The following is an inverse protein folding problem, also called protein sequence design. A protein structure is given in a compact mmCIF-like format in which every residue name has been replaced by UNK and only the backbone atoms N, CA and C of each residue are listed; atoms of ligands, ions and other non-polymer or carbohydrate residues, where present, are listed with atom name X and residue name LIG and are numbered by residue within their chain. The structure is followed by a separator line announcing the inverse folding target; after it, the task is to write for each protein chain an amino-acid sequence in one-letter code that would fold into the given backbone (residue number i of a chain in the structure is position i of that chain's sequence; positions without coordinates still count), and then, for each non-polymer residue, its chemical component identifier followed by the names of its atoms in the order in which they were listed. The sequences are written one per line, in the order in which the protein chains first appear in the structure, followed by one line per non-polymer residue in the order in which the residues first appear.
data_IF_640518779969
#
_entry.id   IF_640518779969
#
_cell.length_a   1.000
_cell.length_b   1.000
_cell.length_c   1.000
_cell.angle_alpha   90.00
_cell.angle_beta   90.00
_cell.angle_gamma   90.00
#
_symmetry.space_group_name_H-M   'P 1'
#
loop_
_entity.id
_entity.type
_entity.pdbx_description
1 polymer ?
#
# COMPACT_ATOMS: atom_id res chain seq x y z
N UNK A 1 -4.80 -24.80 12.19
CA UNK A 1 -5.04 -23.84 13.56
C UNK A 1 -4.23 -23.30 13.60
N UNK A 2 -3.97 -22.33 12.91
CA UNK A 2 -2.89 -21.42 12.70
C UNK A 2 -3.83 -20.33 14.22
N UNK A 3 -2.58 -20.55 15.46
CA UNK A 3 -2.26 -20.00 16.58
C UNK A 3 -3.57 -19.65 17.15
N UNK A 4 -3.66 -19.43 18.27
CA UNK A 4 -4.95 -18.93 19.38
C UNK A 4 -4.63 -17.90 19.53
N UNK A 5 -3.66 -16.94 19.32
CA UNK A 5 -3.33 -15.17 19.30
C UNK A 5 -3.81 -14.69 18.20
N UNK A 6 -4.31 -13.32 17.93
CA UNK A 6 -4.35 -11.97 17.22
C UNK A 6 -3.01 -10.94 17.20
N UNK A 7 -2.35 -11.14 18.10
CA UNK A 7 -1.08 -10.23 18.49
C UNK A 7 0.30 -11.04 18.42
N UNK A 8 1.28 -10.14 18.09
CA UNK A 8 3.04 -10.87 18.06
C UNK A 8 3.58 -10.72 19.63
N UNK A 9 3.31 -9.60 20.58
CA UNK A 9 3.98 -9.49 21.93
C UNK A 9 2.24 -8.99 23.13
N UNK A 10 1.39 -8.86 22.61
CA UNK A 10 0.14 -8.59 23.37
C UNK A 10 -0.21 -9.97 24.75
N UNK A 11 -0.42 -9.42 25.93
CA UNK A 11 -1.42 -9.82 27.02
C UNK A 11 -2.33 -10.65 26.69
N UNK A 12 -2.43 -11.86 27.50
CA UNK A 12 -3.80 -12.41 27.74
C UNK A 12 -4.85 -12.02 27.61
N UNK A 13 -4.72 -10.05 28.57
CA UNK A 13 -5.67 -9.28 27.91
C UNK A 13 -6.47 -8.81 27.00
N UNK A 14 -5.37 -8.18 26.36
CA UNK A 14 -5.67 -7.57 25.00
C UNK A 14 -6.18 -8.42 23.80
N UNK A 15 -5.70 -9.93 24.24
CA UNK A 15 -5.96 -11.38 23.43
C UNK A 15 -7.76 -11.44 23.76
N UNK A 16 -7.97 -11.22 24.78
CA UNK A 16 -8.87 -11.32 25.51
C UNK A 16 -10.26 -10.13 24.85
N UNK A 17 -9.95 -9.11 24.73
CA UNK A 17 -10.17 -7.80 24.42
C UNK A 17 -10.66 -7.92 22.73
N UNK A 18 -9.38 -8.54 22.07
CA UNK A 18 -9.84 -8.46 20.81
C UNK A 18 -10.89 -9.79 20.36
N UNK A 19 -10.41 -10.60 20.92
CA UNK A 19 -11.56 -12.01 20.71
C UNK A 19 -13.18 -11.23 20.93
N UNK A 20 -13.30 -10.85 22.16
CA UNK A 20 -14.59 -10.26 22.52
C UNK A 20 -15.17 -9.54 21.05
N UNK A 21 -14.67 -8.21 20.73
CA UNK A 21 -14.52 -7.68 19.51
C UNK A 21 -14.57 -8.30 17.97
N UNK A 22 -13.92 -9.69 18.03
CA UNK A 22 -13.92 -10.26 16.89
C UNK A 22 -15.80 -10.96 16.75
N UNK A 23 -15.97 -11.84 17.95
CA UNK A 23 -17.04 -12.39 17.95
C UNK A 23 -18.00 -11.21 18.02
N UNK A 24 -18.57 -10.01 18.78
CA UNK A 24 -19.47 -9.33 18.65
C UNK A 24 -19.65 -8.80 16.92
N UNK A 25 -18.37 -8.52 16.55
CA UNK A 25 -18.11 -7.95 14.95
C UNK A 25 -18.65 -9.00 14.19
N UNK A 26 -18.59 -10.60 14.00
CA UNK A 26 -19.07 -11.36 13.94
C UNK A 26 -20.88 -11.60 13.67
N UNK A 27 -21.45 -11.50 15.18
CA UNK A 27 -22.08 -11.78 15.55
C UNK A 27 -23.17 -10.90 15.23
N UNK A 28 -23.08 -9.44 14.46
CA UNK A 28 -23.58 -8.20 14.16
C UNK A 28 -23.57 -8.47 12.60
N UNK A 29 -22.66 -8.77 12.27
CA UNK A 29 -22.32 -8.63 10.22
C UNK A 29 -23.68 -9.84 10.34
N UNK A 30 -23.19 -11.00 10.75
CA UNK A 30 -24.08 -12.30 10.31
C UNK A 30 -25.67 -12.19 10.18
N UNK A 31 -26.16 -11.19 11.37
CA UNK A 31 -27.68 -11.04 11.23
C UNK A 31 -28.36 -10.19 10.00
N UNK A 32 -27.47 -10.07 8.91
CA UNK A 32 -27.87 -9.07 7.87
C UNK A 32 -27.81 -10.39 6.70
N UNK A 33 -27.54 -11.37 6.75
CA UNK A 33 -27.58 -12.50 5.75
C UNK A 33 -28.10 -13.58 6.46
N UNK A 34 -28.86 -14.11 4.93
CA UNK A 34 -30.06 -15.57 5.16
C UNK A 34 -28.87 -16.39 5.23
N UNK A 35 -29.12 -17.58 5.67
CA UNK A 35 -28.61 -19.18 5.65
C UNK A 35 -27.96 -19.36 3.66
N UNK A 36 -26.86 -19.46 3.57
CA UNK A 36 -25.75 -19.52 2.53
C UNK A 36 -25.32 -18.42 1.69
N UNK A 37 -25.81 -17.37 2.15
CA UNK A 37 -25.27 -15.63 1.42
C UNK A 37 -23.63 -15.74 2.15
N UNK A 38 -23.62 -15.97 3.46
CA UNK A 38 -22.43 -14.98 3.38
C UNK A 38 -21.45 -16.37 3.85
N UNK A 39 -20.79 -16.76 2.81
CA UNK A 39 -20.13 -17.67 2.57
C UNK A 39 -18.75 -18.00 4.01
N UNK A 40 -18.29 -16.64 4.09
CA UNK A 40 -16.62 -17.16 4.80
C UNK A 40 -16.95 -15.38 5.64
N UNK A 41 -16.58 -14.77 6.89
CA UNK A 41 -16.50 -14.13 7.52
C UNK A 41 -14.72 -13.86 7.96
N UNK A 42 -13.86 -13.81 7.68
CA UNK A 42 -12.25 -13.76 7.78
C UNK A 42 -11.84 -11.74 8.05
N UNK A 43 -10.68 -12.55 9.42
CA UNK A 43 -10.54 -11.57 9.69
C UNK A 43 -8.71 -11.31 9.30
N UNK A 44 -8.11 -10.69 8.62
CA UNK A 44 -7.00 -10.65 7.49
C UNK A 44 -6.41 -9.44 8.10
N UNK A 45 -5.13 -8.84 7.57
CA UNK A 45 -4.34 -8.21 7.90
C UNK A 45 -3.47 -8.57 9.35
N UNK A 46 -2.81 -7.62 9.88
CA UNK A 46 -2.02 -7.94 11.13
C UNK A 46 -2.55 -8.86 12.13
N UNK A 47 -3.87 -8.93 12.47
CA UNK A 47 -4.71 -9.66 13.47
C UNK A 47 -4.88 -10.83 12.76
N UNK A 48 -5.35 -11.25 11.67
CA UNK A 48 -5.65 -12.62 10.79
C UNK A 48 -4.38 -13.16 10.83
N UNK A 49 -3.23 -12.31 11.00
CA UNK A 49 -2.21 -13.27 10.87
C UNK A 49 -1.36 -13.97 12.58
N UNK A 50 -2.00 -13.22 13.63
CA UNK A 50 -1.48 -13.25 14.50
C UNK A 50 -0.65 -12.66 14.67
N UNK A 51 -0.44 -11.49 14.12
CA UNK A 51 0.66 -10.31 14.16
C UNK A 51 0.68 -9.30 14.29
N UNK A 52 -1.17 -8.89 14.87
CA UNK A 52 -1.26 -7.27 15.06
C UNK A 52 -0.52 -6.80 16.31
N UNK A 53 -0.44 -5.40 16.04
CA UNK A 53 0.34 -4.48 17.00
C UNK A 53 -0.46 -4.15 18.01
N UNK A 54 0.20 -3.90 19.25
CA UNK A 54 -0.54 -3.31 20.48
C UNK A 54 0.23 -2.01 21.11
N UNK A 55 -0.47 -0.94 21.39
CA UNK A 55 -0.15 0.13 22.28
C UNK A 55 -0.38 -0.01 23.78
N UNK A 56 0.52 0.45 24.20
CA UNK A 56 0.48 0.78 25.83
C UNK A 56 0.10 1.90 26.06
N UNK A 57 -0.61 2.28 26.79
CA UNK A 57 -1.42 3.34 27.35
C UNK A 57 -1.75 3.52 28.42
N UNK A 58 -1.12 4.08 29.56
CA UNK A 58 -1.36 3.96 31.44
C UNK A 58 -0.80 2.77 31.79
N UNK A 59 -0.34 1.72 31.19
CA UNK A 59 -0.13 0.24 31.70
C UNK A 59 -1.35 -0.67 30.69
N UNK A 60 -2.17 -0.16 30.45
CA UNK A 60 -3.47 -0.80 29.47
C UNK A 60 -2.94 -0.94 28.17
N UNK A 61 -2.83 -2.74 27.63
CA UNK A 61 -2.41 -2.59 26.10
C UNK A 61 -4.17 -2.61 25.60
N UNK A 62 -3.84 -2.14 24.37
CA UNK A 62 -5.39 -1.94 23.34
C UNK A 62 -4.39 -2.30 21.91
N UNK A 63 -5.65 -2.60 20.80
CA UNK A 63 -5.24 -3.02 19.53
C UNK A 63 -4.40 -1.91 19.21
N UNK A 64 -3.57 -1.71 18.37
CA UNK A 64 -2.76 -0.74 17.48
C UNK A 64 -3.43 -0.11 16.09
N UNK A 65 -3.36 -1.48 15.93
CA UNK A 65 -3.85 -1.33 13.71
C UNK A 65 -5.57 -1.35 13.77
N UNK A 66 -6.04 -1.25 12.68
CA UNK A 66 -7.19 -1.67 12.39
C UNK A 66 -7.49 -3.24 12.12
N UNK A 67 -8.82 -3.46 12.72
CA UNK A 67 -9.33 -5.42 12.52
C UNK A 67 -9.78 -4.48 10.74
N UNK A 68 -9.12 -5.60 10.25
CA UNK A 68 -9.51 -5.75 8.50
C UNK A 68 -10.34 -6.72 8.58
N UNK A 69 -11.32 -6.21 8.41
CA UNK A 69 -12.67 -7.68 8.18
C UNK A 69 -12.89 -7.80 6.46
N UNK A 70 -12.75 -9.29 5.94
CA UNK A 70 -13.41 -9.77 4.39
C UNK A 70 -14.66 -10.34 4.80
N UNK A 71 -15.71 -10.21 4.06
CA UNK A 71 -16.79 -10.74 3.78
C UNK A 71 -16.86 -11.34 2.57
N UNK A 72 -16.71 -12.98 2.35
CA UNK A 72 -16.73 -13.26 1.20
C UNK A 72 -18.43 -14.25 0.66
N UNK A 73 -19.44 -13.28 -0.04
CA UNK A 73 -20.53 -13.94 -0.26
C UNK A 73 -20.73 -14.66 -1.57
N UNK A 74 -22.05 -15.17 -1.93
CA UNK A 74 -22.07 -16.11 -2.88
C UNK A 74 -22.73 -15.07 -4.06
N UNK A 75 -23.53 -14.44 -3.98
CA UNK A 75 -24.00 -13.17 -4.72
C UNK A 75 -23.82 -11.76 -4.75
N UNK A 76 -23.94 -11.15 -5.61
CA UNK A 76 -23.48 -9.95 -5.79
C UNK A 76 -24.13 -9.13 -4.73
N UNK A 77 -23.90 -8.23 -3.79
CA UNK A 77 -25.21 -7.83 -2.25
C UNK A 77 -25.27 -6.86 -3.00
N UNK A 78 -26.76 -6.21 -2.67
CA UNK A 78 -27.39 -5.46 -2.95
C UNK A 78 -26.68 -3.98 -2.21
N UNK A 79 -26.97 -2.99 -3.40
CA UNK A 79 -26.50 -1.25 -3.24
C UNK A 79 -26.54 -0.88 -1.97
N UNK A 80 -25.61 -0.52 -1.63
CA UNK A 80 -25.51 0.02 0.19
C UNK A 80 -25.21 -0.66 1.40
N UNK A 81 -25.68 -2.24 1.13
CA UNK A 81 -25.49 -3.21 2.09
C UNK A 81 -23.83 -2.61 2.80
N UNK A 82 -22.85 -2.66 2.04
CA UNK A 82 -21.09 -1.94 2.85
C UNK A 82 -21.40 -1.16 3.11
N UNK A 83 -22.29 -0.09 3.53
CA UNK A 83 -22.80 1.36 3.86
C UNK A 83 -23.54 0.78 5.41
N UNK A 84 -24.62 0.04 5.22
CA UNK A 84 -25.50 -0.56 6.09
C UNK A 84 -24.14 -1.30 7.05
N UNK A 85 -23.86 -2.45 6.53
CA UNK A 85 -22.95 -2.99 7.85
C UNK A 85 -21.53 -2.12 8.17
N UNK A 86 -21.12 -0.93 7.62
CA UNK A 86 -19.98 0.05 7.86
C UNK A 86 -20.72 0.75 9.11
N UNK A 87 -21.76 1.31 9.12
CA UNK A 87 -22.91 1.87 10.13
C UNK A 87 -22.86 1.19 10.95
N UNK A 88 -23.50 -0.46 10.94
CA UNK A 88 -23.18 -1.63 12.03
C UNK A 88 -22.48 -1.80 13.21
N UNK A 89 -21.33 -1.40 12.47
CA UNK A 89 -19.75 -1.58 13.51
C UNK A 89 -19.68 -0.45 14.07
N UNK A 90 -20.24 0.76 14.10
CA UNK A 90 -19.65 1.88 14.38
C UNK A 90 -19.96 1.87 15.76
N UNK A 91 -20.72 1.45 16.21
CA UNK A 91 -20.88 1.60 18.12
C UNK A 91 -19.14 0.46 18.48
N UNK A 92 -19.72 -0.61 18.07
CA UNK A 92 -17.64 -1.16 18.22
C UNK A 92 -16.86 -0.43 17.73
N UNK A 93 -16.26 0.51 16.92
CA UNK A 93 -15.39 1.25 16.88
C UNK A 93 -15.22 2.39 17.71
N UNK A 94 -16.56 3.10 18.34
CA UNK A 94 -16.42 4.05 19.31
C UNK A 94 -15.80 3.23 20.62
N UNK A 95 -16.91 1.99 21.24
CA UNK A 95 -16.18 1.11 22.37
C UNK A 95 -15.08 1.19 22.45
N UNK A 96 -14.31 0.42 21.73
CA UNK A 96 -12.91 -0.04 21.86
C UNK A 96 -11.91 0.59 21.76
N UNK A 97 -12.12 2.01 20.68
CA UNK A 97 -11.45 3.22 19.81
C UNK A 97 -10.42 2.69 18.99
N UNK A 98 -11.17 1.90 18.04
CA UNK A 98 -10.20 1.31 17.32
C UNK A 98 -10.96 1.13 15.41
N UNK A 99 -9.98 1.27 14.36
CA UNK A 99 -10.53 1.19 13.60
C UNK A 99 -11.08 0.11 12.94
N UNK A 100 -12.18 -0.45 12.42
CA UNK A 100 -12.73 -1.67 11.74
C UNK A 100 -12.94 -1.25 10.30
N UNK A 101 -12.19 -2.07 9.32
CA UNK A 101 -11.73 -1.78 8.05
C UNK A 101 -12.72 -2.95 7.67
N UNK A 102 -13.65 -2.67 6.41
CA UNK A 102 -14.52 -4.24 5.99
C UNK A 102 -14.65 -3.74 4.37
N UNK A 103 -14.24 -5.27 3.45
CA UNK A 103 -14.27 -5.65 2.81
C UNK A 103 -15.34 -6.42 2.40
N UNK A 104 -15.75 -6.61 1.06
CA UNK A 104 -17.07 -7.44 1.03
C UNK A 104 -16.97 -7.59 -0.93
N UNK A 105 -16.42 -9.14 -0.72
CA UNK A 105 -16.36 -9.93 -2.06
C UNK A 105 -17.21 -10.93 -2.28
N UNK A 106 -17.67 -11.15 -4.22
CA UNK A 106 -18.40 -12.34 -4.02
C UNK A 106 -17.04 -13.61 -4.55
N UNK A 107 -18.12 -14.42 -4.24
CA UNK A 107 -16.83 -16.03 -4.82
C UNK A 107 -16.29 -15.63 -6.08
N UNK A 108 -16.96 -15.44 -6.94
CA UNK A 108 -17.21 -15.75 -8.58
C UNK A 108 -16.20 -14.15 -8.53
N UNK A 109 -15.94 -13.12 -7.99
CA UNK A 109 -15.07 -12.01 -8.51
C UNK A 109 -13.67 -12.38 -7.65
N UNK A 110 -13.60 -13.48 -6.46
CA UNK A 110 -12.57 -13.75 -5.80
C UNK A 110 -11.74 -14.80 -6.73
N UNK A 111 -12.79 -15.98 -7.29
CA UNK A 111 -11.88 -16.92 -8.19
C UNK A 111 -11.48 -16.28 -9.52
N UNK A 112 -11.93 -15.27 -9.76
CA UNK A 112 -11.33 -14.77 -11.46
C UNK A 112 -10.14 -13.57 -11.43
N UNK A 113 -10.04 -12.92 -10.06
CA UNK A 113 -9.14 -12.10 -9.72
C UNK A 113 -7.91 -11.82 -9.65
N UNK A 114 -6.73 -11.54 -10.34
CA UNK A 114 -5.33 -11.85 -10.66
C UNK A 114 -4.51 -11.90 -9.39
N UNK A 115 -3.96 -12.56 -9.12
CA UNK A 115 -2.91 -12.88 -8.01
C UNK A 115 -1.99 -11.53 -7.62
N UNK A 116 -2.76 -11.11 -6.66
CA UNK A 116 -1.93 -9.98 -6.26
C UNK A 116 -1.44 -9.97 -4.85
N UNK A 117 -0.35 -9.08 -4.57
CA UNK A 117 -0.29 -9.33 -3.13
C UNK A 117 -0.93 -9.54 -1.84
N UNK A 118 -2.26 -8.96 -1.86
CA UNK A 118 -3.00 -9.07 -0.61
C UNK A 118 -3.82 -10.38 -0.89
N UNK A 119 -3.97 -10.92 -2.20
CA UNK A 119 -4.74 -12.41 -2.39
C UNK A 119 -4.31 -13.26 -1.86
N UNK A 120 -2.99 -13.46 -2.20
CA UNK A 120 -1.45 -14.44 -1.85
C UNK A 120 -1.57 -14.06 0.07
N UNK A 121 -1.38 -13.09 0.14
CA UNK A 121 -1.55 -12.39 2.01
C UNK A 121 -2.99 -13.01 2.34
N UNK A 122 -4.19 -12.57 2.44
CA UNK A 122 -5.20 -13.24 2.79
C UNK A 122 -5.43 -14.89 2.91
N UNK A 123 -4.87 -15.32 1.44
CA UNK A 123 -5.37 -16.83 1.69
C UNK A 123 -4.38 -17.80 2.75
N UNK A 124 -3.09 -16.96 3.21
CA UNK A 124 -1.90 -17.82 4.01
C UNK A 124 -2.35 -17.06 5.41
N UNK A 125 -2.64 -15.65 5.87
CA UNK A 125 -2.17 -14.96 6.73
C UNK A 125 -3.58 -14.39 7.10
N UNK A 126 -5.12 -15.34 7.20
CA UNK A 126 -6.17 -15.02 7.98
C UNK A 126 -6.94 -15.62 9.42
N UNK A 127 -7.96 -15.57 10.18
CA UNK A 127 -8.68 -16.22 10.37
C UNK A 127 -9.97 -15.91 10.36
N UNK A 128 -10.78 -17.24 10.06
CA UNK A 128 -12.31 -17.43 9.79
C UNK A 128 -12.53 -16.91 11.12
N UNK A 129 -13.50 -16.22 10.86
CA UNK A 129 -14.57 -16.11 11.90
C UNK A 129 -15.78 -17.01 12.24
N UNK A 130 -16.59 -16.45 11.19
CA UNK A 130 -17.93 -17.25 10.41
C UNK A 130 -17.90 -17.81 9.21
N UNK A 131 -18.43 -18.92 9.23
CA UNK A 131 -18.65 -19.95 7.92
C UNK A 131 -17.35 -21.02 7.72
N UNK A 132 -17.36 -21.25 6.09
CA UNK A 132 -16.27 -22.40 5.79
C UNK A 132 -14.70 -21.40 5.82
N UNK A 133 -13.87 -22.18 6.68
CA UNK A 133 -12.68 -22.11 7.01
C UNK A 133 -11.55 -22.61 5.93
N UNK A 134 -12.35 -23.12 5.14
CA UNK A 134 -11.37 -24.26 4.27
C UNK A 134 -11.60 -22.97 2.87
N UNK A 135 -12.32 -22.28 2.50
CA UNK A 135 -12.79 -21.27 1.63
C UNK A 135 -11.51 -20.54 1.20
N UNK A 136 -10.92 -19.93 2.07
CA UNK A 136 -9.88 -19.14 1.39
C UNK A 136 -8.42 -19.84 0.99
N UNK A 137 -8.09 -20.95 1.77
CA UNK A 137 -6.88 -21.69 1.39
C UNK A 137 -7.48 -22.99 0.52
N UNK A 138 -8.42 -22.86 -0.04
CA UNK A 138 -8.77 -23.39 -1.22
C UNK A 138 -9.00 -22.91 -2.44
N UNK A 139 -8.20 -21.63 -2.56
CA UNK A 139 -8.08 -20.54 -3.63
C UNK A 139 -6.38 -21.01 -4.09
N UNK A 140 -6.03 -22.11 -4.13
CA UNK A 140 -4.33 -22.08 -4.74
C UNK A 140 -3.97 -21.50 -5.50
N UNK A 141 -4.57 -20.72 -6.31
CA UNK A 141 -3.95 -19.92 -7.80
C UNK A 141 -3.54 -19.01 -7.26
N UNK A 142 -3.53 -18.77 -5.70
CA UNK A 142 -2.50 -17.25 -4.84
C UNK A 142 -1.52 -17.79 -4.31
N UNK A 143 -0.43 -17.84 -5.52
CA UNK A 143 0.79 -18.26 -5.04
C UNK A 143 1.65 -17.32 -4.88
N UNK A 144 2.85 -17.43 -4.28
CA UNK A 144 3.61 -16.18 -4.40
C UNK A 144 4.46 -16.06 -5.75
N UNK A 145 4.52 -16.97 -6.62
CA UNK A 145 5.10 -17.32 -7.56
C UNK A 145 4.31 -16.64 -8.84
N UNK A 146 2.88 -16.56 -8.54
CA UNK A 146 1.79 -16.28 -9.41
C UNK A 146 1.62 -14.51 -8.95
N UNK A 147 2.26 -13.89 -8.38
CA UNK A 147 2.04 -12.43 -7.80
C UNK A 147 2.62 -11.62 -9.31
N UNK A 148 1.78 -11.49 -9.41
CA UNK A 148 2.00 -10.51 -10.54
C UNK A 148 3.18 -8.80 -10.41
N UNK A 149 4.45 -8.98 -10.95
CA UNK A 149 5.41 -8.00 -10.56
C UNK A 149 4.98 -6.52 -10.55
N UNK A 150 4.33 -5.79 -11.81
CA UNK A 150 3.66 -4.50 -11.51
C UNK A 150 2.87 -4.55 -10.55
N UNK A 151 1.96 -5.35 -9.54
CA UNK A 151 1.61 -4.81 -8.62
C UNK A 151 2.19 -5.24 -7.48
N UNK A 152 3.36 -5.49 -6.94
CA UNK A 152 4.93 -4.98 -6.34
C UNK A 152 4.92 -3.50 -6.46
N UNK A 153 5.50 -3.53 -7.53
CA UNK A 153 5.72 -2.24 -8.42
C UNK A 153 4.90 -0.94 -7.84
N UNK A 154 3.12 -1.15 -8.31
CA UNK A 154 2.58 -0.52 -7.50
C UNK A 154 2.49 0.02 -6.05
N UNK A 155 2.42 -1.30 -5.82
CA UNK A 155 2.57 -1.04 -3.70
C UNK A 155 4.02 -0.16 -4.00
N UNK A 156 5.56 -0.47 -4.33
CA UNK A 156 5.87 1.05 -4.19
C UNK A 156 5.30 1.95 -4.69
N UNK A 157 4.62 2.46 -5.45
CA UNK A 157 4.59 3.95 -5.50
C UNK A 157 3.29 4.19 -4.46
N UNK A 158 2.08 3.56 -4.32
CA UNK A 158 1.27 4.18 -3.40
C UNK A 158 2.17 4.34 -1.95
N UNK A 159 3.19 3.15 -1.52
CA UNK A 159 3.67 2.96 -0.17
C UNK A 159 4.55 4.25 -0.41
N UNK A 160 5.23 4.94 -1.31
CA UNK A 160 5.84 6.13 -2.01
C UNK A 160 5.03 7.33 -2.11
N UNK A 161 4.02 7.16 -2.33
CA UNK A 161 3.17 8.36 -2.20
C UNK A 161 3.16 8.97 -1.00
N UNK A 162 2.75 8.28 0.34
CA UNK A 162 3.25 8.74 1.42
C UNK A 162 4.32 9.65 1.81
N UNK A 163 5.38 9.25 1.46
CA UNK A 163 6.67 10.56 1.42
C UNK A 163 6.31 11.91 0.58
N UNK A 164 6.03 11.76 -0.33
CA UNK A 164 5.46 12.64 -1.29
C UNK A 164 4.55 13.49 -0.18
N UNK A 165 3.49 12.98 0.26
CA UNK A 165 2.70 13.69 1.44
C UNK A 165 3.36 14.67 2.55
N UNK A 166 4.25 13.58 3.04
CA UNK A 166 5.61 14.09 4.03
C UNK A 166 6.47 15.01 3.73
N UNK A 167 6.79 15.48 2.72
CA UNK A 167 7.65 16.23 1.64
C UNK A 167 6.31 17.68 2.05
N UNK A 168 5.65 17.83 1.65
CA UNK A 168 4.81 18.80 1.88
C UNK A 168 4.19 19.02 3.33
N UNK A 169 4.52 17.94 3.98
CA UNK A 169 3.91 18.45 5.57
C UNK A 169 5.15 19.49 6.07
N UNK A 170 6.14 18.37 5.49
CA UNK A 170 7.45 19.40 6.08
C UNK A 170 7.79 21.06 5.37
N UNK A 171 7.33 20.83 4.11
CA UNK A 171 7.30 22.06 3.17
C UNK A 171 6.98 23.71 4.03
N UNK A 172 6.04 23.13 4.81
CA UNK A 172 4.63 24.18 5.69
C UNK A 172 5.30 24.44 7.04
N UNK A 173 6.38 24.00 7.53
CA UNK A 173 7.43 24.49 8.52
C UNK A 173 6.74 23.66 9.57
N UNK A 174 6.29 24.66 10.95
CA UNK A 174 5.97 23.62 12.18
C UNK A 174 4.77 22.71 11.93
N UNK A 175 5.13 21.44 12.67
CA UNK A 175 3.75 20.72 12.63
C UNK A 175 3.50 20.14 13.95
N UNK A 176 2.34 19.87 13.97
CA UNK A 176 1.18 19.90 15.16
C UNK A 176 1.36 18.32 15.45
N UNK A 177 1.12 17.84 16.72
CA UNK A 177 1.27 15.99 17.03
C UNK A 177 0.59 15.46 15.84
N UNK A 178 -0.55 15.80 15.22
CA UNK A 178 -1.42 15.63 14.16
C UNK A 178 -0.46 14.72 13.07
N UNK A 179 0.40 15.77 12.53
CA UNK A 179 1.12 16.46 11.15
C UNK A 179 2.61 15.28 11.70
N UNK A 180 2.81 15.32 13.01
CA UNK A 180 4.35 14.89 13.50
C UNK A 180 3.62 13.29 13.16
N UNK A 181 2.94 12.88 13.67
CA UNK A 181 2.68 11.49 13.80
C UNK A 181 2.22 10.70 12.56
N UNK A 182 1.48 11.63 11.83
CA UNK A 182 1.20 11.01 10.25
C UNK A 182 2.86 10.87 9.85
N UNK A 183 3.33 12.07 9.56
CA UNK A 183 4.71 12.09 9.21
C UNK A 183 5.69 10.61 9.69
N UNK A 184 5.68 10.13 10.92
CA UNK A 184 6.19 8.84 11.46
C UNK A 184 5.52 7.67 10.67
N UNK A 185 3.92 7.88 10.62
CA UNK A 185 3.26 6.20 10.57
C UNK A 185 3.26 5.83 8.96
N UNK A 186 3.54 7.21 7.94
CA UNK A 186 3.94 7.35 7.18
C UNK A 186 5.09 7.13 6.15
N UNK A 187 6.39 7.20 7.07
CA UNK A 187 7.47 6.94 6.75
C UNK A 187 7.69 5.67 6.70
N UNK A 188 7.28 4.79 8.29
CA UNK A 188 7.48 3.52 8.49
C UNK A 188 6.67 2.73 7.58
N UNK A 189 5.26 2.96 7.08
CA UNK A 189 4.92 2.24 6.19
C UNK A 189 5.46 2.33 4.68
N UNK A 190 6.03 3.11 4.74
CA UNK A 190 6.48 3.27 3.06
C UNK A 190 8.14 2.81 3.45
N UNK A 191 8.65 2.27 4.16
CA UNK A 191 10.02 1.49 4.76
C UNK A 191 9.56 0.15 4.54
N UNK A 192 8.42 -0.42 5.61
CA UNK A 192 7.93 -1.69 5.14
C UNK A 192 7.93 -2.05 3.94
N UNK A 193 6.73 -0.73 2.83
CA UNK A 193 6.68 -1.19 1.59
C UNK A 193 7.39 -1.80 0.80
N UNK A 194 8.18 -0.87 1.12
CA UNK A 194 9.58 -0.89 0.16
C UNK A 194 10.55 -2.13 0.11
N UNK A 195 10.66 -2.46 1.64
CA UNK A 195 11.64 -3.60 2.03
C UNK A 195 10.62 -5.42 2.07
N UNK A 196 9.68 -4.87 2.02
CA UNK A 196 8.64 -6.25 1.26
C UNK A 196 8.72 -6.22 -0.26
N UNK A 197 8.45 -5.72 -0.71
CA UNK A 197 8.89 -5.20 -2.37
C UNK A 197 10.11 -6.03 -3.07
N UNK A 198 10.99 -5.38 -1.93
CA UNK A 198 12.66 -5.85 -2.19
C UNK A 198 12.75 -7.60 -1.97
N UNK A 199 12.44 -7.96 -0.80
CA UNK A 199 12.05 -9.38 -0.45
C UNK A 199 11.04 -10.04 -1.66
N UNK A 200 10.25 -9.39 -2.54
CA UNK A 200 9.52 -9.97 -3.55
C UNK A 200 10.17 -10.47 -4.66
N UNK A 201 11.45 -9.23 -5.13
CA UNK A 201 12.32 -8.75 -6.27
C UNK A 201 13.04 -10.47 -6.10
N UNK A 202 13.76 -10.61 -4.90
CA UNK A 202 14.66 -11.54 -4.26
C UNK A 202 14.04 -13.20 -3.94
N UNK A 203 12.87 -13.37 -4.03
CA UNK A 203 12.54 -14.17 -3.96
C UNK A 203 12.18 -14.80 -2.71
N UNK A 204 12.14 -13.76 -1.65
CA UNK A 204 12.28 -14.20 -0.08
C UNK A 204 10.91 -13.35 0.57
N UNK A 205 9.79 -12.87 -0.30
CA UNK A 205 8.54 -12.72 0.19
C UNK A 205 7.90 -13.65 0.75
N UNK A 206 7.00 -13.36 2.41
CA UNK A 206 6.53 -14.02 2.47
C UNK A 206 5.09 -13.43 3.53
N UNK A 207 4.10 -14.04 3.75
CA UNK A 207 2.75 -13.35 3.95
C UNK A 207 3.04 -13.00 5.36
N UNK A 208 3.44 -13.83 6.46
CA UNK A 208 3.76 -12.95 7.84
C UNK A 208 4.96 -12.06 7.99
N UNK A 209 4.57 -11.00 8.79
CA UNK A 209 5.49 -10.00 8.82
C UNK A 209 6.83 -10.19 9.79
N UNK A 210 6.49 -11.09 10.77
CA UNK A 210 7.57 -11.88 11.43
C UNK A 210 8.98 -12.33 10.58
N UNK A 211 8.08 -13.27 9.20
CA UNK A 211 9.28 -14.23 8.60
C UNK A 211 9.50 -12.98 7.64
N UNK A 212 9.05 -12.00 7.41
CA UNK A 212 9.58 -11.38 6.56
C UNK A 212 11.32 -10.32 7.26
N UNK A 213 10.77 -9.52 8.19
CA UNK A 213 11.76 -9.43 9.18
C UNK A 213 12.97 -10.22 9.56
N UNK A 214 12.43 -11.56 9.93
CA UNK A 214 13.63 -12.78 10.16
C UNK A 214 14.81 -12.63 8.63
N UNK A 215 13.93 -12.87 7.29
CA UNK A 215 14.68 -13.05 6.03
C UNK A 215 15.32 -11.89 5.84
N UNK A 216 14.52 -10.52 6.16
CA UNK A 216 15.52 -8.94 5.89
C UNK A 216 16.74 -9.22 6.53
N UNK A 217 16.40 -9.44 7.93
CA UNK A 217 17.96 -9.36 8.51
C UNK A 217 19.36 -10.59 8.29
N UNK A 218 18.60 -11.72 7.50
CA UNK A 218 19.45 -12.56 7.24
C UNK A 218 19.82 -12.27 5.76
N UNK A 219 19.70 -11.10 5.25
CA UNK A 219 20.34 -11.05 3.61
C UNK A 219 21.78 -10.06 3.82
N UNK A 220 22.87 -11.11 3.40
CA UNK A 220 24.03 -10.05 2.84
C UNK A 220 23.81 -8.95 1.73
N UNK A 221 23.34 -9.42 0.69
CA UNK A 221 23.24 -8.58 -0.28
C UNK A 221 21.83 -7.31 -0.44
N UNK A 222 21.61 -6.69 1.14
CA UNK A 222 20.80 -5.42 0.92
C UNK A 222 21.92 -4.89 2.13
N UNK A 223 21.76 -3.43 1.60
CA UNK A 223 22.91 -2.51 2.57
C UNK A 223 22.41 -2.25 3.83
N UNK A 224 23.19 -2.78 4.91
CA UNK A 224 22.83 -2.81 6.34
C UNK A 224 22.23 -1.59 6.71
N UNK A 225 22.23 -0.45 6.22
CA UNK A 225 21.44 0.99 6.30
C UNK A 225 20.28 0.88 6.18
N UNK A 226 19.80 -0.14 5.04
CA UNK A 226 17.95 -0.36 4.86
C UNK A 226 17.93 -1.40 6.06
N UNK A 227 18.67 -2.54 6.06
CA UNK A 227 18.22 -3.05 7.10
C UNK A 227 17.92 -2.71 8.12
N UNK A 228 18.98 -2.13 8.73
CA UNK A 228 18.56 -1.44 9.62
C UNK A 228 17.37 -0.79 9.96
N UNK A 229 16.73 0.32 9.05
CA UNK A 229 15.65 0.68 8.67
C UNK A 229 14.05 -0.11 8.78
N UNK A 230 14.40 -1.39 7.85
CA UNK A 230 13.29 -2.00 7.87
C UNK A 230 13.47 -2.81 9.54
N UNK A 231 14.37 -3.13 10.03
CA UNK A 231 14.14 -3.29 11.24
C UNK A 231 13.39 -2.72 12.79
N UNK A 232 13.59 -1.53 12.63
CA UNK A 232 13.15 -0.32 12.90
C UNK A 232 11.65 -0.32 12.91
N UNK A 233 11.31 -0.30 11.76
CA UNK A 233 10.01 -0.24 11.36
C UNK A 233 9.00 -0.81 10.97
N UNK A 234 9.83 -2.57 11.57
CA UNK A 234 9.32 -3.52 11.42
C UNK A 234 8.54 -3.40 13.22
N UNK A 235 9.62 -3.54 14.20
CA UNK A 235 9.36 -3.38 15.43
C UNK A 235 8.63 -2.60 15.82
N UNK A 236 8.07 -1.05 15.59
CA UNK A 236 7.55 -0.25 15.38
C UNK A 236 5.80 -0.56 15.16
N UNK A 237 5.50 -0.96 14.35
CA UNK A 237 4.32 -1.87 13.52
C UNK A 237 4.07 -2.85 14.59
N UNK A 238 4.94 -3.65 15.09
CA UNK A 238 3.99 -4.59 16.43
C UNK A 238 3.82 -3.86 17.59
N UNK A 239 4.78 -3.06 18.11
CA UNK A 239 4.84 -2.27 19.57
C UNK A 239 5.32 -0.48 18.82
N UNK A 240 4.65 0.41 18.88
CA UNK A 240 4.81 1.70 18.48
C UNK A 240 5.08 2.24 19.24
N UNK A 241 6.49 3.03 19.24
CA UNK A 241 7.19 4.09 20.26
C UNK A 241 7.50 5.29 19.58
N UNK A 242 6.22 6.22 19.76
CA UNK A 242 6.13 7.75 19.22
C UNK A 242 7.17 8.98 20.36
N UNK A 243 7.47 7.81 21.71
CA UNK A 243 8.28 8.40 22.34
C UNK A 243 9.79 9.07 21.88
N UNK A 244 10.47 7.74 21.25
CA UNK A 244 11.52 7.41 20.35
C UNK A 244 11.74 8.50 19.86
N UNK A 245 10.77 9.06 19.24
CA UNK A 245 11.04 9.90 17.92
C UNK A 245 10.89 11.53 18.37
N UNK A 246 10.32 11.45 19.68
CA UNK A 246 10.17 13.04 20.27
C UNK A 246 11.51 13.93 19.89
N UNK A 247 12.58 13.70 20.15
CA UNK A 247 13.93 14.47 19.88
C UNK A 247 14.68 13.85 18.63
N UNK A 248 13.78 13.30 17.86
CA UNK A 248 14.10 13.07 16.37
C UNK A 248 14.38 14.00 15.23
N UNK A 249 14.87 14.60 14.72
CA UNK A 249 15.02 15.22 13.34
C UNK A 249 14.66 14.23 12.61
N UNK A 250 13.09 14.87 12.33
CA UNK A 250 12.70 14.20 11.35
C UNK A 250 12.66 14.50 9.79
N UNK A 251 13.53 15.65 9.27
CA UNK A 251 13.78 16.00 8.26
C UNK A 251 15.29 15.52 7.69
N UNK A 252 15.86 15.04 8.26
CA UNK A 252 16.87 14.56 8.33
C UNK A 252 16.78 13.08 8.39
N UNK A 253 16.09 12.66 9.01
CA UNK A 253 15.79 10.70 9.04
C UNK A 253 14.82 10.61 7.59
N UNK A 254 14.03 11.81 6.83
CA UNK A 254 13.64 11.65 6.10
C UNK A 254 14.30 11.93 4.66
N UNK A 255 15.53 12.52 4.61
CA UNK A 255 16.07 12.06 3.32
C UNK A 255 16.96 11.43 4.07
N UNK A 256 17.51 10.99 4.89
CA UNK A 256 18.08 9.27 4.75
C UNK A 256 17.42 8.29 4.18
N UNK A 257 16.06 8.15 4.75
CA UNK A 257 15.05 6.99 4.26
C UNK A 257 15.03 7.07 3.15
N UNK A 258 14.17 8.32 2.07
CA UNK A 258 14.30 8.62 0.83
C UNK A 258 15.46 8.02 0.10
N UNK A 259 16.59 8.43 0.92
CA UNK A 259 17.95 7.91 -0.08
C UNK A 259 18.24 6.79 -0.14
N UNK A 260 17.78 6.13 0.76
CA UNK A 260 17.85 4.30 0.64
C UNK A 260 17.21 3.87 -0.04
N UNK A 261 15.27 4.37 -0.30
CA UNK A 261 14.05 4.14 -0.71
C UNK A 261 14.63 3.93 -2.42
N UNK A 262 15.36 5.14 -2.38
CA UNK A 262 15.53 5.51 -3.96
C UNK A 262 16.49 4.10 -4.49
N UNK A 263 17.75 3.90 -3.63
CA UNK A 263 18.24 2.94 -4.09
C UNK A 263 17.62 1.32 -3.79
N UNK A 264 16.61 1.11 -2.82
CA UNK A 264 15.50 0.02 -3.24
C UNK A 264 14.57 0.30 -4.70
N UNK A 265 14.32 1.34 -4.81
CA UNK A 265 12.74 1.50 -5.78
C UNK A 265 13.87 1.34 -7.43
N UNK A 266 15.08 1.46 -7.73
CA UNK A 266 15.85 1.17 -9.04
C UNK A 266 16.03 -0.39 -8.86
N UNK A 267 16.31 -0.97 -8.00
CA UNK A 267 16.66 -2.68 -7.56
C UNK A 267 15.28 -3.44 -8.15
N UNK A 268 14.37 -2.89 -7.53
CA UNK A 268 13.31 -3.41 -7.85
C UNK A 268 12.90 -3.36 -8.85
N UNK A 269 13.31 -1.67 -9.70
CA UNK A 269 12.43 -1.89 -10.83
C UNK A 269 13.40 -2.40 -12.25
N UNK A 270 15.09 -2.58 -11.70
CA UNK A 270 15.73 -3.03 -12.63
C UNK A 270 15.59 -4.57 -12.36
N UNK A 271 15.21 -5.46 -11.30
CA UNK A 271 14.48 -6.79 -11.31
C UNK A 271 13.19 -6.90 -12.29
N UNK A 272 12.06 -6.48 -12.33
CA UNK A 272 11.18 -5.95 -13.04
C UNK A 272 11.02 -5.66 -14.39
N UNK A 273 12.00 -4.80 -15.01
CA UNK A 273 12.48 -4.39 -16.09
C UNK A 273 13.60 -5.55 -17.15
N UNK A 274 14.05 -6.37 -16.51
CA UNK A 274 15.28 -7.12 -16.94
C UNK A 274 16.60 -6.19 -16.80
N UNK A 275 16.66 -4.97 -16.28
CA UNK A 275 17.90 -4.51 -16.46
C UNK A 275 19.04 -4.21 -15.26
N UNK A 276 19.94 -4.83 -15.45
CA UNK A 276 20.58 -4.52 -14.29
C UNK A 276 21.32 -3.66 -13.49
N UNK A 277 21.23 -2.56 -14.45
CA UNK A 277 22.32 -1.52 -14.69
C UNK A 277 21.11 -0.39 -14.85
N UNK A 278 19.78 -0.09 -14.05
CA UNK A 278 19.11 1.07 -14.71
C UNK A 278 19.64 1.90 -13.87
N UNK A 279 19.16 3.10 -14.03
CA UNK A 279 19.21 4.68 -13.44
C UNK A 279 18.12 5.16 -13.75
N UNK A 280 17.98 6.30 -13.40
CA UNK A 280 17.41 7.17 -13.45
C UNK A 280 17.15 8.33 -14.96
N UNK A 281 17.91 8.15 -15.81
CA UNK A 281 18.18 8.74 -16.78
C UNK A 281 17.15 8.42 -18.01
N UNK A 282 17.02 6.72 -18.28
CA UNK A 282 16.34 6.06 -18.89
C UNK A 282 15.13 5.63 -18.43
N UNK A 283 14.85 5.48 -17.14
CA UNK A 283 13.92 5.06 -16.49
C UNK A 283 12.76 4.89 -17.60
N UNK A 284 11.84 6.66 -17.77
CA UNK A 284 10.67 6.58 -18.48
C UNK A 284 10.20 6.05 -19.48
N UNK A 285 11.53 6.16 -20.04
CA UNK A 285 11.11 5.54 -21.67
C UNK A 285 11.72 3.68 -21.50
N UNK A 286 12.07 3.24 -20.90
CA UNK A 286 11.98 1.83 -20.21
C UNK A 286 11.37 1.16 -19.22
N UNK A 287 10.11 2.20 -18.75
CA UNK A 287 9.18 1.52 -17.57
C UNK A 287 7.93 1.71 -18.82
N UNK A 288 7.77 2.95 -19.27
CA UNK A 288 6.71 3.11 -20.57
C UNK A 288 6.82 1.67 -21.76
N UNK A 289 7.76 1.56 -21.72
CA UNK A 289 8.07 0.13 -23.32
C UNK A 289 7.37 -1.10 -22.40
N UNK A 290 8.21 -1.41 -21.18
CA UNK A 290 7.44 -2.13 -20.34
C UNK A 290 6.08 -2.28 -20.00
N UNK A 291 5.48 -1.61 -19.95
CA UNK A 291 3.93 -1.64 -19.66
C UNK A 291 2.90 -1.89 -20.98
N UNK A 292 3.74 -2.13 -22.24
CA UNK A 292 3.26 -2.55 -23.46
C UNK A 292 3.26 -4.50 -22.66
N UNK A 293 4.00 -4.93 -22.34
CA UNK A 293 4.21 -6.65 -22.12
C UNK A 293 3.43 -6.65 -20.43
N UNK A 294 3.46 -5.61 -19.67
CA UNK A 294 2.37 -6.14 -18.11
C UNK A 294 1.32 -6.94 -18.47
N UNK A 295 0.98 -7.60 -17.53
CA UNK A 295 -0.23 -8.30 -17.53
C UNK A 295 -0.22 -9.58 -18.30
N UNK A 296 0.81 -10.21 -19.30
CA UNK A 296 1.58 -11.29 -20.10
C UNK A 296 0.29 -11.15 -21.05
N UNK A 297 0.15 -12.82 -21.17
CA UNK A 297 -1.14 -13.55 -21.85
C UNK A 297 -2.37 -13.21 -21.37
N UNK A 298 -2.68 -12.46 -20.69
CA UNK A 298 -4.20 -12.18 -19.65
C UNK A 298 -5.21 -11.16 -20.87
N UNK A 299 -6.24 -12.03 -21.48
CA UNK A 299 -7.18 -11.17 -22.10
C UNK A 299 -7.56 -10.19 -21.52
N UNK A 300 -8.22 -10.14 -20.28
CA UNK A 300 -8.23 -9.00 -19.41
C UNK A 300 -7.27 -7.49 -19.78
N UNK A 301 -6.47 -7.93 -19.00
CA UNK A 301 -5.11 -7.26 -19.02
C UNK A 301 -4.91 -6.39 -20.07
N UNK A 302 -5.04 -6.94 -21.27
CA UNK A 302 -5.61 -6.22 -23.28
C UNK A 302 -6.60 -5.80 -22.92
N UNK A 303 -7.76 -5.98 -23.01
CA UNK A 303 -9.05 -5.25 -22.83
C UNK A 303 -8.96 -4.06 -22.25
N UNK A 304 -8.28 -3.82 -20.94
CA UNK A 304 -8.43 -2.98 -19.91
C UNK A 304 -7.45 -1.72 -21.02
N UNK A 305 -6.21 -2.52 -21.16
CA UNK A 305 -5.36 -1.54 -21.64
C UNK A 305 -5.94 -0.87 -23.41
N UNK A 306 -6.48 -1.44 -24.42
CA UNK A 306 -7.02 -1.27 -24.87
C UNK A 306 -7.85 -0.28 -25.04
N UNK A 307 -8.61 -0.68 -23.95
CA UNK A 307 -9.77 0.94 -23.63
C UNK A 307 -9.13 2.23 -23.10
N UNK A 308 -7.87 2.10 -22.53
CA UNK A 308 -7.06 2.80 -21.76
C UNK A 308 -6.49 3.51 -22.99
N UNK A 309 -6.51 2.68 -24.41
CA UNK A 309 -5.62 3.54 -25.18
C UNK A 309 -6.70 4.61 -26.05
N UNK A 310 -8.20 4.16 -25.93
CA UNK A 310 -9.13 5.16 -27.32
C UNK A 310 -8.81 6.53 -26.10
N UNK A 311 -8.52 6.59 -24.80
CA UNK A 311 -8.49 8.13 -24.20
C UNK A 311 -6.95 8.33 -25.00
N UNK A 312 -7.35 9.41 -24.95
CA UNK A 312 -6.22 10.58 -25.83
C UNK A 312 -5.09 11.01 -24.98
N UNK A 313 -3.69 10.59 -24.59
CA UNK A 313 -2.65 10.34 -24.27
C UNK A 313 -2.52 11.49 -23.76
N UNK A 314 -1.69 11.99 -22.11
CA UNK A 314 -1.60 12.94 -22.39
C UNK A 314 -0.78 14.13 -22.90
N UNK A 315 -0.83 14.87 -23.26
CA UNK A 315 0.25 15.90 -24.23
C UNK A 315 1.72 15.84 -23.51
N UNK A 316 2.65 14.98 -24.07
CA UNK A 316 4.02 14.93 -23.62
C UNK A 316 5.25 14.81 -24.81
N UNK A 317 5.34 16.01 -24.63
CA UNK A 317 6.34 17.47 -25.82
C UNK A 317 7.54 16.41 -25.59
N UNK A 318 8.28 15.99 -24.55
CA UNK A 318 9.54 15.16 -24.94
C UNK A 318 9.67 14.14 -25.79
N UNK A 319 10.75 13.74 -26.73
CA UNK A 319 11.06 12.76 -27.50
C UNK A 319 11.23 11.63 -26.94
N UNK A 320 9.89 11.43 -26.84
CA UNK A 320 9.64 9.49 -26.60
C UNK A 320 9.74 8.72 -28.07
N UNK A 321 10.19 7.63 -27.94
CA UNK A 321 10.65 7.03 -29.29
C UNK A 321 9.05 5.91 -29.05
N UNK A 322 8.97 5.62 -30.26
CA UNK A 322 7.47 4.79 -30.76
C UNK A 322 6.96 4.11 -29.86
N UNK A 323 7.41 3.18 -29.52
CA UNK A 323 7.46 2.27 -28.48
C UNK A 323 6.89 2.78 -27.08
N UNK A 324 7.57 3.83 -26.56
CA UNK A 324 7.15 4.35 -25.24
C UNK A 324 6.11 5.54 -25.45
N UNK A 325 5.92 5.86 -26.30
CA UNK A 325 4.38 6.36 -26.80
C UNK A 325 3.23 5.54 -26.88
N UNK A 326 3.70 4.28 -26.80
CA UNK A 326 2.31 3.33 -27.40
C UNK A 326 2.46 3.01 -25.80
N UNK A 327 3.49 2.52 -25.11
CA UNK A 327 3.26 2.11 -23.58
C UNK A 327 2.77 3.43 -22.99
N UNK A 328 2.82 4.43 -23.20
CA UNK A 328 2.15 5.38 -22.31
C UNK A 328 0.55 5.74 -22.59
N UNK A 329 0.15 5.33 -23.77
CA UNK A 329 -1.00 5.53 -24.23
C UNK A 329 -1.70 4.19 -23.66
N UNK A 330 -1.26 3.01 -23.71
CA UNK A 330 -1.92 1.63 -23.50
C UNK A 330 -2.09 1.45 -22.05
N UNK A 331 -1.07 1.94 -21.24
CA UNK A 331 -0.29 2.00 -19.72
C UNK A 331 -1.63 2.95 -18.97
N UNK A 332 -2.05 4.06 -19.47
CA UNK A 332 -2.92 4.90 -19.60
C UNK A 332 -2.57 5.68 -17.89
N UNK A 333 -3.40 6.14 -16.68
CA UNK A 333 -2.58 6.65 -15.63
C UNK A 333 -1.65 6.42 -15.04
N UNK A 334 -1.71 5.22 -14.53
CA UNK A 334 -0.79 4.12 -14.21
C UNK A 334 0.41 4.11 -14.49
N UNK A 335 0.92 3.68 -15.64
CA UNK A 335 1.57 3.59 -16.18
C UNK A 335 2.60 4.99 -16.21
N UNK A 336 2.20 6.01 -16.17
CA UNK A 336 2.30 7.45 -16.51
C UNK A 336 2.59 7.62 -14.74
N UNK A 337 1.90 7.51 -14.13
CA UNK A 337 2.34 7.82 -12.49
C UNK A 337 3.44 7.23 -12.18
N UNK A 338 3.52 5.41 -12.63
CA UNK A 338 5.01 4.90 -12.36
C UNK A 338 6.13 5.70 -13.15
N UNK A 339 6.12 6.08 -14.30
CA UNK A 339 7.37 6.46 -14.88
C UNK A 339 7.84 7.80 -14.78
N UNK A 340 6.78 8.93 -13.88
CA UNK A 340 7.19 9.94 -13.10
C UNK A 340 7.83 10.05 -12.17
N UNK A 341 6.99 9.04 -11.02
CA UNK A 341 7.37 8.90 -9.50
C UNK A 341 8.54 9.32 -9.28
N UNK A 342 10.01 8.38 -9.72
CA UNK A 342 10.92 8.85 -9.27
C UNK A 342 11.51 9.87 -9.25
N UNK A 343 11.09 10.91 -9.97
CA UNK A 343 11.45 12.42 -10.06
C UNK A 343 10.57 12.70 -9.37
N UNK A 344 9.52 12.77 -8.92
CA UNK A 344 8.83 13.39 -8.31
C UNK A 344 9.32 13.10 -6.28
N UNK A 345 9.15 12.25 -6.40
CA UNK A 345 9.78 11.48 -4.67
C UNK A 345 11.59 11.36 -4.42
N UNK A 346 12.32 11.22 -5.40
CA UNK A 346 13.69 11.44 -4.85
C UNK A 346 14.70 12.49 -5.57
N UNK A 347 13.61 13.07 -6.08
CA UNK A 347 14.69 14.41 -6.89
C UNK A 347 15.45 13.96 -7.81
N UNK A 348 15.66 12.66 -8.45
CA UNK A 348 16.65 12.46 -9.64
C UNK A 348 16.72 13.01 -10.48
N UNK A 349 18.16 13.29 -10.97
CA UNK A 349 18.41 14.52 -11.80
C UNK A 349 18.13 13.51 -13.34
N UNK A 350 17.97 15.00 -14.44
CA UNK A 350 18.35 14.69 -15.67
C UNK A 350 17.11 15.35 -16.64
N UNK A 351 16.70 14.19 -17.57
CA UNK A 351 15.90 14.84 -18.69
C UNK A 351 14.00 14.55 -17.92
N UNK A 352 14.43 14.02 -16.94
CA UNK A 352 13.09 12.75 -16.31
C UNK A 352 12.21 13.82 -15.57
N UNK A 353 12.95 15.05 -14.96
CA UNK A 353 12.03 16.25 -13.94
C UNK A 353 11.52 17.01 -15.14
N UNK A 354 11.82 17.08 -16.37
CA UNK A 354 11.22 17.95 -17.37
C UNK A 354 10.22 16.90 -17.83
N UNK A 355 10.23 15.66 -18.33
CA UNK A 355 9.33 14.71 -18.71
C UNK A 355 8.26 14.81 -17.58
N UNK A 356 8.38 14.70 -16.30
CA UNK A 356 7.38 15.02 -14.89
C UNK A 356 6.68 15.94 -14.92
N UNK A 357 7.72 17.28 -15.11
CA UNK A 357 6.75 18.33 -15.35
C UNK A 357 5.60 18.51 -16.44
N UNK A 358 5.92 18.24 -17.43
CA UNK A 358 5.11 18.22 -18.76
C UNK A 358 4.33 17.25 -18.32
N UNK A 359 4.32 15.87 -18.33
CA UNK A 359 3.37 14.85 -17.66
C UNK A 359 2.13 15.32 -17.01
N UNK A 360 2.75 15.75 -15.68
CA UNK A 360 1.60 16.36 -14.46
C UNK A 360 1.01 17.46 -14.71
N UNK A 361 1.70 18.26 -15.68
CA UNK A 361 1.11 19.97 -16.03
C UNK A 361 1.65 20.24 -14.66
N UNK A 362 3.06 20.22 -14.38
CA UNK A 362 3.53 21.07 -13.02
C UNK A 362 3.74 22.70 -13.73
N UNK A 363 3.83 23.54 -13.05
CA UNK A 363 3.91 24.87 -13.03
C UNK A 363 5.49 25.17 -13.03
N UNK A 364 6.09 24.14 -12.53
CA UNK A 364 7.99 24.10 -12.82
C UNK A 364 8.53 23.07 -12.41
N UNK A 365 9.71 22.48 -12.77
CA UNK A 365 10.66 21.78 -12.39
C UNK A 365 11.28 21.75 -10.82
N UNK A 366 10.54 22.34 -9.65
CA UNK A 366 10.97 22.46 -8.46
C UNK A 366 10.51 20.96 -7.81
N UNK A 367 10.77 20.89 -6.73
CA UNK A 367 10.22 19.58 -5.95
C UNK A 367 8.88 19.98 -5.73
N UNK A 368 8.83 21.08 -4.98
CA UNK A 368 7.20 21.50 -4.41
C UNK A 368 6.08 21.18 -5.45
N UNK A 369 6.32 22.15 -6.64
CA UNK A 369 5.77 21.90 -7.78
C UNK A 369 5.02 20.67 -8.50
N UNK A 370 6.31 19.93 -8.60
CA UNK A 370 6.34 18.55 -8.85
C UNK A 370 5.37 17.45 -8.12
N UNK A 371 5.45 17.76 -6.68
CA UNK A 371 4.76 16.97 -5.33
C UNK A 371 3.39 17.12 -5.32
N UNK A 372 2.95 18.58 -5.43
CA UNK A 372 1.46 18.96 -5.51
C UNK A 372 1.20 18.60 -6.72
N UNK A 373 1.19 18.27 -8.59
CA UNK A 373 1.46 18.37 -9.12
C UNK A 373 0.74 16.87 -9.30
N UNK A 374 1.58 16.16 -8.91
CA UNK A 374 1.54 14.50 -8.77
C UNK A 374 0.64 14.27 -7.78
N UNK A 375 0.19 14.94 -6.61
CA UNK A 375 -0.87 14.76 -5.60
C UNK A 375 -2.38 14.66 -6.66
N UNK A 376 -2.17 15.94 -7.02
CA UNK A 376 -3.50 16.67 -7.91
C UNK A 376 -3.73 15.22 -8.38
N UNK A 377 -2.86 14.79 -9.64
CA UNK A 377 -2.87 13.38 -10.54
C UNK A 377 -3.16 12.41 -9.79
N UNK A 378 -2.61 12.08 -8.26
CA UNK A 378 -2.82 11.06 -7.71
C UNK A 378 -4.31 10.54 -7.19
N UNK A 379 -4.81 12.03 -6.55
CA UNK A 379 -6.12 12.00 -6.04
C UNK A 379 -7.07 11.88 -6.85
N UNK A 380 -7.14 12.14 -8.90
CA UNK A 380 -7.56 11.73 -9.43
C UNK A 380 -7.59 10.51 -9.98
N UNK A 381 -6.59 9.67 -10.23
CA UNK A 381 -6.27 8.56 -11.17
C UNK A 381 -5.94 7.37 -10.59
N UNK A 382 -5.42 7.63 -8.90
CA UNK A 382 -4.75 6.60 -7.91
C UNK A 382 -5.69 6.52 -7.15
N UNK A 383 -5.47 7.52 -6.20
CA UNK A 383 -6.54 7.38 -5.03
C UNK A 383 -7.58 8.46 -4.33
N UNK A 384 -9.13 8.26 -5.30
CA UNK A 384 -10.22 9.37 -4.92
C UNK A 384 -10.47 9.91 -3.96
N UNK A 385 -10.28 9.33 -2.85
CA UNK A 385 -10.37 9.41 -1.32
C UNK A 385 -9.17 10.71 -0.85
N UNK A 386 -8.16 10.48 -1.37
CA UNK A 386 -7.18 11.36 -1.05
C UNK A 386 -7.28 12.61 -0.81
N UNK A 387 -8.14 13.34 -1.43
CA UNK A 387 -8.58 14.69 -1.42
C UNK A 387 -8.95 15.25 -0.14
N UNK A 388 -9.62 14.17 0.46
CA UNK A 388 -10.34 14.55 1.55
C UNK A 388 -9.35 14.19 3.25
N UNK A 389 -8.48 13.57 2.87
CA UNK A 389 -7.13 13.32 3.73
C UNK A 389 -6.24 14.51 3.93
N UNK A 390 -5.93 15.05 2.11
CA UNK A 390 -5.37 15.81 2.37
C UNK A 390 -6.24 17.44 2.66
N UNK A 391 -6.98 17.21 2.60
CA UNK A 391 -7.72 18.26 3.44
C UNK A 391 -7.50 17.82 4.98
N UNK A 392 -8.10 16.92 5.38
CA UNK A 392 -7.47 16.53 6.84
C UNK A 392 -6.25 17.25 7.13
N UNK A 393 -5.52 16.50 6.34
CA UNK A 393 -4.00 17.35 6.89
C UNK A 393 -3.54 18.78 6.49
N UNK A 394 -4.41 19.15 6.23
CA UNK A 394 -4.38 20.46 5.81
C UNK A 394 -3.16 21.23 4.67
N UNK A 395 -2.89 20.53 3.70
CA UNK A 395 -2.06 20.46 2.43
C UNK A 395 -3.48 21.11 1.82
N UNK A 396 -2.58 22.37 0.91
CA UNK A 396 -2.83 23.01 -0.52
C UNK A 396 -2.12 22.49 -1.68
N UNK A 397 -3.23 21.67 -2.78
CA UNK A 397 -2.79 21.06 -3.61
C UNK A 397 -2.78 22.22 -4.96
N UNK A 398 -3.45 23.07 -4.44
CA UNK A 398 -3.14 24.40 -5.82
C UNK A 398 -2.00 24.62 -6.04
N UNK A 399 -1.36 25.59 -6.99
CA UNK A 399 -0.50 25.90 -7.80
C UNK A 399 -0.17 27.13 -6.82
N UNK A 400 0.71 27.82 -5.82
CA UNK A 400 0.80 29.25 -5.81
C UNK A 400 0.57 30.23 -6.51
N UNK A 401 -0.16 31.14 -6.45
CA UNK A 401 -0.53 32.11 -7.63
C UNK A 401 1.36 32.48 -7.81
N UNK A 402 1.89 32.99 -8.85
CA UNK A 402 2.64 33.55 -9.19
C UNK A 402 3.33 35.01 -9.02
#
# INVERSE_FOLDING_TARGET
MTGERYTHRGSPAVERTISELVTRAGALLSQRFAPGELLTLALIGGYGRGEGGVDRVGGQERPHNNLDLMLVVQHAPPAGLKAELDRALEPLRTEYQVGIDMGLVTLSSLRRAPCRVMWYDVRHGHKTILGDANLLPSLERFRVESILPEDVRDLLINRGTLLVINELLLARGELNEEARRALIRHTVKAIIGYGDALLFFRGAYHWSYVEKRRRMAGRTDVPEAFRRLYEEASAFRFEPDYAGFAERDLRAWMTETRTQLAAVHLACEAARLGVPALDWSDYPKRALRHALVEGGLDARAWLHKLRAGLKSPPAVPVKLGKRARLGLRLGGARGLMAAVFPYVTYGAPGAGREFARQALGAASTSDIDLQRAYLRFWGSAGDPNFIHTARKLGLTLEDSPS
#
